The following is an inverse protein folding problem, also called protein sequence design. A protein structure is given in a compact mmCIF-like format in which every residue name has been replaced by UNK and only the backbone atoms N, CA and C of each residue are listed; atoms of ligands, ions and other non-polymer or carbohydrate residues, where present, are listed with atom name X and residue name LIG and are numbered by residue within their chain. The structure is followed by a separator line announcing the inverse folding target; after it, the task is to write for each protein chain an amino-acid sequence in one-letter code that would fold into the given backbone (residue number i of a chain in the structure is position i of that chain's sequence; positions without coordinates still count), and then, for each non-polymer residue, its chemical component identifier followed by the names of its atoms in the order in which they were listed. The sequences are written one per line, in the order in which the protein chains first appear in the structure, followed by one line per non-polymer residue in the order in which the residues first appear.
data_IF_426501979316
#
_entry.id   IF_426501979316
#
_cell.length_a   1.000
_cell.length_b   1.000
_cell.length_c   1.000
_cell.angle_alpha   90.00
_cell.angle_beta   90.00
_cell.angle_gamma   90.00
#
_symmetry.space_group_name_H-M   'P 1'
#
loop_
_entity.id
_entity.type
_entity.pdbx_description
1 polymer ?
#
# COMPACT_ATOMS: atom_id res chain seq x y z
N UNK A 1 5.91 -17.99 11.33
CA UNK A 1 5.46 -16.51 10.99
C UNK A 1 5.73 -16.66 9.47
N UNK A 2 4.48 -15.94 9.45
CA UNK A 2 3.89 -16.25 7.67
C UNK A 2 4.37 -14.24 7.62
N UNK A 3 4.70 -14.15 6.36
CA UNK A 3 5.02 -13.11 5.73
C UNK A 3 4.24 -12.50 4.42
N UNK A 4 3.80 -11.43 4.14
CA UNK A 4 2.86 -11.29 2.92
C UNK A 4 3.99 -10.31 2.44
N UNK A 5 3.77 -10.26 1.10
CA UNK A 5 4.48 -9.39 0.09
C UNK A 5 3.58 -8.39 -0.53
N UNK A 6 3.50 -6.88 -0.29
CA UNK A 6 2.35 -6.28 -1.16
C UNK A 6 3.01 -5.29 -1.71
N UNK A 7 2.95 -5.67 -3.01
CA UNK A 7 3.44 -4.06 -4.12
C UNK A 7 2.33 -3.13 -4.75
N UNK A 8 3.09 -2.21 -5.04
CA UNK A 8 2.04 -1.12 -5.46
C UNK A 8 2.38 -1.14 -6.85
N UNK A 9 1.69 -0.86 -7.78
CA UNK A 9 1.49 -0.95 -9.05
C UNK A 9 0.91 -0.04 -9.86
N UNK A 10 1.36 -0.20 -10.93
CA UNK A 10 1.25 1.60 -11.80
C UNK A 10 0.25 0.80 -13.16
N UNK A 11 0.01 1.74 -14.37
CA UNK A 11 -0.55 1.36 -15.27
C UNK A 11 0.22 0.46 -16.47
N UNK A 12 1.53 1.05 -15.93
CA UNK A 12 2.39 0.25 -16.89
C UNK A 12 2.71 -0.70 -16.92
N UNK A 13 2.20 -1.93 -15.52
CA UNK A 13 2.50 -2.95 -15.33
C UNK A 13 0.93 -3.78 -15.11
N UNK A 14 -0.01 -2.73 -15.19
CA UNK A 14 -1.48 -3.00 -14.77
C UNK A 14 -2.42 -1.83 -15.94
N UNK A 15 -2.25 -2.41 -16.68
CA UNK A 15 -2.77 -0.60 -17.62
C UNK A 15 -4.96 -0.71 -17.29
N UNK A 16 -5.43 -2.04 -17.22
CA UNK A 16 -6.80 -2.52 -16.84
C UNK A 16 -7.28 -1.92 -15.92
N UNK A 17 -6.30 -2.27 -14.97
CA UNK A 17 -6.90 -1.74 -13.59
C UNK A 17 -6.98 -0.25 -12.96
N UNK A 18 -8.17 -0.55 -12.32
CA UNK A 18 -8.50 0.91 -12.18
C UNK A 18 -7.55 0.93 -10.32
N UNK A 19 -6.94 2.35 -10.26
CA UNK A 19 -6.52 2.30 -9.08
C UNK A 19 -7.62 2.51 -7.72
N UNK A 20 -6.95 1.46 -6.44
CA UNK A 20 -7.49 0.68 -5.53
C UNK A 20 -7.72 -0.75 -5.62
N UNK A 21 -7.51 -1.05 -7.01
CA UNK A 21 -7.80 -3.02 -7.24
C UNK A 21 -6.51 -3.44 -6.38
N UNK A 22 -6.78 -4.02 -5.55
CA UNK A 22 -6.23 -5.21 -4.96
C UNK A 22 -6.68 -6.75 -5.21
N UNK A 23 -5.39 -7.14 -5.98
CA UNK A 23 -5.33 -8.56 -6.49
C UNK A 23 -3.92 -9.46 -6.07
N UNK A 24 -3.77 -10.51 -6.90
CA UNK A 24 -2.62 -11.52 -6.54
C UNK A 24 -1.98 -11.49 -7.57
N UNK A 25 -0.80 -11.55 -7.19
CA UNK A 25 0.62 -11.99 -8.38
C UNK A 25 0.85 -13.41 -7.88
N UNK A 26 0.53 -14.41 -8.39
CA UNK A 26 1.60 -15.75 -7.56
C UNK A 26 0.89 -15.49 -6.05
N UNK A 27 1.65 -15.58 -5.25
CA UNK A 27 1.22 -15.83 -3.76
C UNK A 27 1.26 -14.32 -3.27
N UNK A 28 1.89 -12.92 -4.03
CA UNK A 28 1.57 -11.92 -3.64
C UNK A 28 0.79 -11.03 -4.22
N UNK A 29 0.40 -9.76 -2.72
CA UNK A 29 -0.75 -8.92 -3.26
C UNK A 29 0.09 -7.88 -3.87
N UNK A 30 -0.67 -7.18 -5.00
CA UNK A 30 -0.90 -6.34 -5.64
C UNK A 30 -2.04 -4.76 -5.35
N UNK A 31 -1.37 -3.80 -4.97
CA UNK A 31 -2.16 -3.04 -5.16
C UNK A 31 -2.22 -1.73 -6.06
N UNK A 32 -3.38 -1.32 -6.75
CA UNK A 32 -2.94 -0.77 -7.86
C UNK A 32 -3.29 0.77 -7.64
N UNK A 33 -2.30 1.99 -7.93
CA UNK A 33 -1.34 2.72 -6.81
C UNK A 33 -2.13 4.02 -8.58
N UNK A 34 -2.04 4.50 -8.05
CA UNK A 34 -2.68 5.98 -9.31
C UNK A 34 -1.70 6.86 -9.47
N UNK A 35 -2.05 8.27 -9.52
CA UNK A 35 -0.98 9.18 -9.60
C UNK A 35 -0.58 9.61 -8.42
N UNK A 36 0.75 9.91 -8.43
CA UNK A 36 1.49 10.13 -7.32
C UNK A 36 2.20 11.15 -7.22
N UNK A 37 2.65 12.00 -6.03
CA UNK A 37 3.46 13.42 -5.90
C UNK A 37 4.61 13.17 -5.22
N UNK A 38 5.61 13.07 -6.12
CA UNK A 38 7.16 12.67 -5.44
C UNK A 38 7.82 13.70 -4.44
N UNK A 39 7.09 14.94 -4.84
CA UNK A 39 7.75 15.95 -3.52
C UNK A 39 6.83 15.71 -2.65
N UNK A 40 5.76 15.92 -2.67
CA UNK A 40 4.88 15.90 -1.18
C UNK A 40 4.72 14.58 -0.86
N UNK A 41 5.39 13.39 -1.43
CA UNK A 41 5.02 11.93 -0.96
C UNK A 41 3.79 11.62 -0.67
N UNK A 42 2.82 12.29 -2.14
CA UNK A 42 1.12 12.06 -1.78
C UNK A 42 0.43 11.31 -3.22
N UNK A 43 -0.40 10.56 -2.47
CA UNK A 43 -1.02 10.13 -4.19
C UNK A 43 -2.45 11.63 -4.33
N UNK A 44 -1.97 11.03 -5.85
CA UNK A 44 -2.82 12.00 -6.42
C UNK A 44 -4.23 11.69 -7.08
N UNK A 45 -4.57 10.36 -6.82
CA UNK A 45 -5.92 9.75 -6.88
C UNK A 45 -6.62 9.57 -5.78
N UNK A 46 -7.97 8.99 -6.31
CA UNK A 46 -9.04 8.60 -5.34
C UNK A 46 -8.46 7.69 -4.21
N UNK A 47 -9.67 7.56 -3.04
CA UNK A 47 -9.48 7.03 -2.00
C UNK A 47 -9.39 5.33 -1.79
N UNK A 48 -9.55 4.87 -3.02
CA UNK A 48 -10.23 3.76 -3.32
C UNK A 48 -9.43 2.88 -2.82
N UNK A 49 -8.22 3.11 -3.22
CA UNK A 49 -7.28 2.00 -2.48
C UNK A 49 -7.11 2.26 -0.97
N UNK A 50 -8.12 2.66 0.19
CA UNK A 50 -8.02 2.53 1.38
C UNK A 50 -8.84 1.30 1.50
N UNK A 51 -9.53 1.28 0.78
CA UNK A 51 -10.55 -0.28 0.65
C UNK A 51 -9.57 -1.01 0.50
N UNK A 52 -8.97 -1.49 -0.85
CA UNK A 52 -8.01 -1.97 -1.59
C UNK A 52 -7.17 -2.93 -0.13
N UNK A 53 -6.35 -1.35 0.47
CA UNK A 53 -5.79 -2.35 1.33
C UNK A 53 -6.38 -2.85 3.10
N UNK A 54 -7.96 -1.77 3.39
CA UNK A 54 -8.70 -2.72 3.75
C UNK A 54 -9.06 -3.84 4.39
N UNK A 55 -9.11 -4.56 2.81
CA UNK A 55 -9.57 -6.25 2.80
C UNK A 55 -8.18 -6.61 3.15
N UNK A 56 -7.16 -6.18 2.49
CA UNK A 56 -5.93 -7.31 3.00
C UNK A 56 -6.03 -7.20 4.33
N UNK A 57 -5.65 -6.25 5.17
CA UNK A 57 -5.43 -5.81 6.33
C UNK A 57 -6.25 -6.78 7.12
N UNK A 58 -7.22 -6.74 6.71
CA UNK A 58 -8.98 -8.07 7.61
C UNK A 58 -8.62 -9.43 7.27
N UNK A 59 -7.77 -9.36 5.91
CA UNK A 59 -7.86 -11.14 5.69
C UNK A 59 -6.51 -11.67 6.42
N UNK A 60 -4.76 -10.77 6.20
CA UNK A 60 -3.52 -11.38 6.85
C UNK A 60 -3.77 -10.91 8.52
N UNK A 61 -4.36 -10.15 9.00
CA UNK A 61 -4.70 -9.55 10.33
C UNK A 61 -3.37 -9.47 11.12
N UNK A 62 -2.27 -8.59 10.49
CA UNK A 62 -0.84 -8.72 11.12
C UNK A 62 -0.42 -8.13 12.18
N UNK A 63 0.18 -8.76 12.51
CA UNK A 63 0.81 -7.59 13.97
C UNK A 63 1.81 -6.53 13.53
N UNK A 64 2.99 -6.49 12.38
CA UNK A 64 3.43 -5.89 11.92
C UNK A 64 3.59 -5.50 10.46
N UNK A 65 3.14 -4.18 10.12
CA UNK A 65 3.32 -3.84 8.64
C UNK A 65 4.56 -2.77 8.41
N UNK A 66 5.65 -3.43 7.47
CA UNK A 66 6.44 -2.92 7.42
C UNK A 66 6.01 -2.39 5.61
N UNK A 67 6.96 -0.73 6.13
CA UNK A 67 6.46 -0.32 4.68
C UNK A 67 8.50 -0.46 4.46
N UNK A 68 8.21 -0.57 3.05
CA UNK A 68 9.74 -0.83 3.01
C UNK A 68 10.15 0.97 2.74
N UNK A 69 9.72 1.71 1.35
CA UNK A 69 9.05 2.78 1.77
C UNK A 69 7.76 3.69 1.30
N UNK A 70 7.85 4.81 0.89
CA UNK A 70 6.40 6.11 0.79
C UNK A 70 6.36 5.70 -0.75
N UNK A 71 7.33 5.82 -1.69
CA UNK A 71 7.20 5.54 -2.85
C UNK A 71 5.88 4.74 -3.77
N UNK A 72 4.86 5.70 -4.38
CA UNK A 72 3.67 5.02 -4.69
C UNK A 72 2.65 4.77 -3.81
N UNK A 73 2.67 4.54 -2.48
CA UNK A 73 1.91 4.17 -1.91
C UNK A 73 1.76 5.43 -0.50
N UNK A 74 2.20 6.35 -1.01
CA UNK A 74 2.00 7.47 0.22
C UNK A 74 1.89 8.04 1.33
N UNK A 75 2.51 8.90 1.52
CA UNK A 75 2.87 9.13 3.62
C UNK A 75 1.33 8.67 4.33
N UNK A 76 0.16 9.10 3.20
CA UNK A 76 -0.89 9.07 4.39
C UNK A 76 -1.24 7.71 4.61
N UNK A 77 -0.60 6.68 4.28
CA UNK A 77 -0.87 5.02 4.15
C UNK A 77 -0.64 5.12 5.98
N UNK A 78 0.15 6.21 6.43
CA UNK A 78 0.07 5.89 8.22
C UNK A 78 -0.48 5.98 8.88
N UNK A 79 -1.46 7.52 8.67
CA UNK A 79 -2.98 7.51 9.66
C UNK A 79 -4.05 6.52 8.78
N UNK A 80 -3.90 6.05 7.36
CA UNK A 80 -4.69 4.62 7.41
C UNK A 80 -4.45 3.43 7.90
N UNK A 81 -3.01 3.10 8.30
CA UNK A 81 -2.73 1.58 8.65
C UNK A 81 -3.48 1.78 10.11
N UNK A 82 -3.30 3.16 11.03
CA UNK A 82 -3.11 3.61 12.53
C UNK A 82 -4.39 3.57 12.56
N UNK A 83 -5.99 3.48 11.64
CA UNK A 83 -6.94 3.64 11.52
C UNK A 83 -7.65 2.22 11.43
N UNK A 84 -6.89 1.26 10.55
CA UNK A 84 -7.27 0.24 10.12
C UNK A 84 -6.52 -0.99 10.92
N UNK A 85 -5.42 -0.82 11.23
CA UNK A 85 -4.62 -1.78 12.18
C UNK A 85 -4.47 -1.42 12.91
N UNK A 86 -5.25 -0.87 13.80
CA UNK A 86 -4.58 -0.25 15.29
C UNK A 86 -3.25 -0.98 15.78
N UNK A 87 -3.86 -1.94 16.39
CA UNK A 87 -2.79 -3.54 17.20
C UNK A 87 -1.36 -3.38 16.44
N UNK A 88 -1.23 -3.25 14.58
CA UNK A 88 -0.37 -3.35 14.08
C UNK A 88 0.99 -2.62 14.59
N UNK A 89 2.24 -3.00 15.02
CA UNK A 89 3.37 -2.16 14.59
C UNK A 89 3.50 -1.94 13.58
N UNK A 90 3.98 -0.63 13.27
CA UNK A 90 4.35 -0.28 11.81
C UNK A 90 6.40 0.28 11.82
N UNK A 91 6.70 -0.49 10.66
CA UNK A 91 8.28 -0.45 10.55
C UNK A 91 8.31 0.93 9.43
N UNK A 92 8.68 1.39 9.43
CA UNK A 92 8.80 1.77 8.39
C UNK A 92 10.80 2.41 7.83
N UNK A 93 10.84 1.97 6.48
CA UNK A 93 12.41 2.08 6.44
C UNK A 93 12.32 3.44 5.18
N UNK A 94 13.08 4.09 5.89
CA UNK A 94 13.27 5.57 4.53
C UNK A 94 14.60 5.84 4.03
N UNK A 95 13.81 5.06 2.36
CA UNK A 95 15.31 5.09 1.66
C UNK A 95 14.61 5.89 0.09
N UNK A 96 13.54 7.06 0.49
CA UNK A 96 12.95 7.29 -1.00
C UNK A 96 13.89 9.02 -0.96
N UNK A 97 14.55 8.95 -0.08
CA UNK A 97 15.29 10.63 -0.54
C UNK A 97 16.87 9.89 -1.25
N UNK A 98 16.92 10.30 -2.24
CA UNK A 98 17.92 9.83 -2.96
C UNK A 98 18.25 11.47 -4.27
#
# INVERSE_FOLDING_TARGET
MQCRYLAATTALSRADDPPGTLGLHGQDYVLRTGRYDRFAMQRCDGTEWISGLGRLLAAERPQIVHLHGLDRIGAEVLPVLRRLAPQAKIVLTLHDFQ
#
